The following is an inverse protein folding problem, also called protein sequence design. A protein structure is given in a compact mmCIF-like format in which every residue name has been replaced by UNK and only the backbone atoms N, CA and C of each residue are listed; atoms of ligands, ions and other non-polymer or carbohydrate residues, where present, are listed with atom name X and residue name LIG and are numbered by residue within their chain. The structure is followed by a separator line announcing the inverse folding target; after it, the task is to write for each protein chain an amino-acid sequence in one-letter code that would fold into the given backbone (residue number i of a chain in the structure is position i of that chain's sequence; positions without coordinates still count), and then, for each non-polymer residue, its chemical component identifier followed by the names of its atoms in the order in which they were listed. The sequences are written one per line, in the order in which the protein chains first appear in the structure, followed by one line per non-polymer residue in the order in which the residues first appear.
data_IF_360091493798
#
_entry.id   IF_360091493798
#
_cell.length_a   1.000
_cell.length_b   1.000
_cell.length_c   1.000
_cell.angle_alpha   90.00
_cell.angle_beta   90.00
_cell.angle_gamma   90.00
#
_symmetry.space_group_name_H-M   'P 1'
#
loop_
_entity.id
_entity.type
_entity.pdbx_description
1 polymer ?
#
# COMPACT_ATOMS: atom_id res chain seq x y z
N UNK A 1 12.42 -104.11 -5.25
CA UNK A 1 13.41 -103.28 -4.57
C UNK A 1 12.61 -103.16 -3.24
N UNK A 2 11.69 -102.83 -3.08
CA UNK A 2 10.79 -102.72 -1.92
C UNK A 2 10.88 -103.59 -0.66
N UNK A 3 10.88 -105.07 -1.07
CA UNK A 3 10.86 -106.41 -0.21
C UNK A 3 12.40 -105.96 0.32
N UNK A 4 13.47 -105.64 -0.48
CA UNK A 4 14.97 -105.39 0.27
C UNK A 4 15.13 -104.65 1.32
N UNK A 5 14.81 -103.44 1.00
CA UNK A 5 14.81 -101.95 2.00
C UNK A 5 13.96 -102.79 3.31
N UNK A 6 12.87 -103.53 3.49
CA UNK A 6 11.95 -104.23 4.23
C UNK A 6 12.69 -105.17 5.33
N UNK A 7 14.07 -105.86 5.25
CA UNK A 7 14.87 -106.46 5.73
C UNK A 7 15.59 -105.83 6.04
N UNK A 8 16.23 -104.90 5.80
CA UNK A 8 17.10 -104.29 6.42
C UNK A 8 16.90 -103.05 7.11
N UNK A 9 15.90 -102.71 6.77
CA UNK A 9 15.34 -101.73 8.26
C UNK A 9 14.68 -102.01 9.45
N UNK A 10 15.61 -101.94 10.68
CA UNK A 10 15.55 -102.37 11.95
C UNK A 10 14.02 -101.74 12.07
N UNK A 11 13.30 -102.78 12.50
CA UNK A 11 11.47 -102.21 12.94
C UNK A 11 11.60 -101.24 13.95
N UNK A 12 12.43 -101.86 15.08
CA UNK A 12 12.73 -100.59 16.10
C UNK A 12 12.75 -99.10 16.03
N UNK A 13 13.86 -99.06 15.06
CA UNK A 13 14.21 -97.67 14.34
C UNK A 13 13.17 -97.22 13.55
N UNK A 14 12.49 -98.46 12.67
CA UNK A 14 11.24 -97.51 12.17
C UNK A 14 9.90 -97.04 13.13
N UNK A 15 9.82 -97.39 13.44
CA UNK A 15 8.84 -97.44 14.79
C UNK A 15 9.01 -96.07 15.41
N UNK A 16 10.27 -95.89 16.36
CA UNK A 16 10.87 -94.93 16.82
C UNK A 16 11.13 -93.71 15.56
N UNK A 17 11.18 -93.73 14.61
CA UNK A 17 10.98 -92.85 13.50
C UNK A 17 9.45 -92.07 12.93
N UNK A 18 8.50 -93.19 13.01
CA UNK A 18 6.99 -92.73 12.99
C UNK A 18 6.99 -91.67 14.22
N UNK A 19 6.57 -92.74 15.56
CA UNK A 19 6.35 -91.81 16.66
C UNK A 19 7.08 -90.37 16.85
N UNK A 20 8.24 -90.54 16.55
CA UNK A 20 9.18 -88.88 16.43
C UNK A 20 7.96 -88.06 15.32
N UNK A 21 8.12 -88.64 13.86
CA UNK A 21 7.40 -87.74 13.03
C UNK A 21 5.78 -87.48 13.22
N UNK A 22 5.20 -88.33 14.32
CA UNK A 22 3.59 -87.99 14.53
C UNK A 22 3.71 -87.34 15.19
N UNK A 23 4.78 -86.94 16.71
CA UNK A 23 4.85 -85.90 17.68
C UNK A 23 5.19 -84.84 17.20
N UNK A 24 6.01 -84.81 15.83
CA UNK A 24 6.82 -83.64 15.20
C UNK A 24 5.32 -82.92 14.56
N UNK A 25 4.53 -83.64 13.56
CA UNK A 25 3.53 -83.35 12.84
C UNK A 25 2.11 -82.67 14.17
N UNK A 26 2.03 -83.39 15.29
CA UNK A 26 1.17 -82.50 16.73
C UNK A 26 2.01 -81.41 16.82
N UNK A 27 3.01 -81.30 16.99
CA UNK A 27 3.42 -79.95 17.57
C UNK A 27 3.12 -79.19 16.20
N UNK A 28 3.59 -79.05 15.10
CA UNK A 28 3.30 -78.26 13.88
C UNK A 28 2.00 -77.75 13.46
N UNK A 29 0.86 -79.13 13.99
CA UNK A 29 -0.75 -78.46 13.81
C UNK A 29 -1.13 -77.55 14.88
N UNK A 30 -0.35 -77.96 16.11
CA UNK A 30 -0.37 -76.82 17.26
C UNK A 30 -0.01 -75.43 16.92
N UNK A 31 1.04 -75.15 16.51
CA UNK A 31 1.81 -74.09 16.31
C UNK A 31 1.30 -73.82 15.38
N UNK A 32 0.79 -74.24 14.42
CA UNK A 32 -0.65 -73.84 13.21
C UNK A 32 -1.90 -72.92 13.49
N UNK A 33 -2.85 -73.93 14.63
CA UNK A 33 -3.77 -73.57 15.48
C UNK A 33 -3.71 -72.50 15.97
N UNK A 34 -2.38 -72.43 16.75
CA UNK A 34 -1.93 -71.17 17.94
C UNK A 34 -1.70 -69.72 17.08
N UNK A 35 -0.76 -69.72 15.96
CA UNK A 35 -0.89 -68.84 14.72
C UNK A 35 -1.73 -68.37 14.54
N UNK A 36 -2.87 -68.80 13.68
CA UNK A 36 -3.93 -68.61 13.52
C UNK A 36 -5.17 -68.21 14.61
N UNK A 37 -5.33 -68.38 15.68
CA UNK A 37 -5.80 -67.96 16.68
C UNK A 37 -5.24 -66.27 16.75
N UNK A 38 -3.79 -66.39 16.61
CA UNK A 38 -2.86 -65.39 17.30
C UNK A 38 -3.29 -63.95 15.65
N UNK A 39 -3.20 -64.58 14.44
CA UNK A 39 -3.63 -63.76 13.48
C UNK A 39 -4.39 -63.31 13.48
N UNK A 40 -6.02 -63.71 13.78
CA UNK A 40 -7.31 -63.63 13.96
C UNK A 40 -7.72 -62.79 14.67
N UNK A 41 -6.63 -62.82 16.13
CA UNK A 41 -6.51 -61.81 17.26
C UNK A 41 -5.98 -60.59 17.12
N UNK A 42 -4.85 -60.43 16.34
CA UNK A 42 -4.69 -59.19 15.85
C UNK A 42 -5.10 -58.71 14.67
N UNK A 43 -5.76 -59.06 13.28
CA UNK A 43 -6.63 -59.06 12.94
C UNK A 43 -8.15 -58.17 13.21
N UNK A 44 -8.69 -58.51 14.35
CA UNK A 44 -9.50 -58.10 15.16
C UNK A 44 -9.09 -56.78 16.39
N UNK A 45 -8.11 -56.30 16.45
CA UNK A 45 -7.22 -55.25 17.31
C UNK A 45 -6.89 -53.89 16.27
N UNK A 46 -6.80 -54.67 15.00
CA UNK A 46 -6.44 -53.78 13.72
C UNK A 46 -7.66 -52.99 13.19
N UNK A 47 -8.51 -53.97 13.06
CA UNK A 47 -10.41 -53.55 12.64
C UNK A 47 -10.92 -52.72 13.57
N UNK A 48 -10.87 -53.02 14.45
CA UNK A 48 -10.87 -52.12 15.80
C UNK A 48 -10.17 -51.05 16.04
N UNK A 49 -9.23 -50.96 16.10
CA UNK A 49 -8.12 -49.88 15.87
C UNK A 49 -8.43 -48.86 14.28
N UNK A 50 -8.62 -49.10 13.65
CA UNK A 50 -8.84 -48.60 12.60
C UNK A 50 -9.76 -48.25 11.81
N UNK A 51 -10.94 -48.73 12.35
CA UNK A 51 -12.36 -48.63 12.03
C UNK A 51 -12.70 -47.71 13.21
N UNK A 52 -12.19 -47.12 14.11
CA UNK A 52 -12.50 -46.36 15.41
C UNK A 52 -11.70 -44.62 14.72
N UNK A 53 -12.33 -44.10 14.19
CA UNK A 53 -12.08 -42.79 13.98
C UNK A 53 -11.04 -41.85 13.54
N UNK A 54 -10.02 -42.88 12.84
CA UNK A 54 -8.67 -42.41 12.21
C UNK A 54 -9.57 -42.06 10.53
N UNK A 55 -10.31 -42.44 10.03
CA UNK A 55 -11.21 -42.17 8.96
C UNK A 55 -12.34 -40.71 8.94
N UNK A 56 -12.38 -40.90 10.05
CA UNK A 56 -13.72 -39.74 10.47
C UNK A 56 -12.85 -38.43 11.10
N UNK A 57 -11.91 -38.65 11.52
CA UNK A 57 -10.74 -37.98 12.22
C UNK A 57 -9.57 -37.13 10.35
N UNK A 58 -9.47 -38.29 9.65
CA UNK A 58 -8.88 -37.34 8.46
C UNK A 58 -9.71 -36.77 7.60
N UNK A 59 -11.57 -37.16 7.78
CA UNK A 59 -12.46 -36.36 7.01
C UNK A 59 -12.83 -35.07 7.76
N UNK A 60 -12.74 -34.99 8.92
CA UNK A 60 -12.76 -33.73 9.97
C UNK A 60 -11.63 -32.73 9.32
N UNK A 61 -10.59 -33.28 9.74
CA UNK A 61 -9.26 -32.41 8.92
C UNK A 61 -9.53 -31.83 7.68
N UNK A 62 -10.13 -32.71 6.93
CA UNK A 62 -9.75 -32.14 5.43
C UNK A 62 -11.27 -31.24 5.23
N UNK A 63 -11.56 -31.27 6.14
CA UNK A 63 -12.88 -30.49 6.05
C UNK A 63 -12.18 -29.01 6.81
N UNK A 64 -12.00 -29.34 8.18
CA UNK A 64 -11.24 -27.96 8.31
C UNK A 64 -10.49 -27.13 7.35
N UNK A 65 -9.38 -28.19 6.83
CA UNK A 65 -8.66 -27.36 5.60
C UNK A 65 -9.17 -26.78 4.84
N UNK A 66 -10.02 -27.36 4.45
CA UNK A 66 -11.36 -26.58 2.92
C UNK A 66 -12.05 -25.28 3.75
N UNK A 67 -12.42 -25.00 4.42
CA UNK A 67 -12.91 -24.25 5.52
C UNK A 67 -12.08 -23.04 5.51
N UNK A 68 -10.79 -23.39 5.92
CA UNK A 68 -9.47 -22.15 5.99
C UNK A 68 -8.99 -21.62 5.10
N UNK A 69 -8.97 -22.58 3.23
CA UNK A 69 -8.49 -22.28 2.78
C UNK A 69 -9.49 -21.73 1.74
N UNK A 70 -10.80 -21.73 1.97
CA UNK A 70 -11.72 -20.74 1.52
C UNK A 70 -11.55 -19.33 2.15
N UNK A 71 -11.78 -19.15 3.45
CA UNK A 71 -11.43 -18.03 4.22
C UNK A 71 -9.76 -17.74 4.12
N UNK A 72 -8.81 -18.00 3.53
CA UNK A 72 -7.79 -17.74 3.42
C UNK A 72 -8.07 -16.60 1.58
N UNK A 73 -8.56 -17.58 1.22
CA UNK A 73 -8.67 -16.99 -0.48
C UNK A 73 -9.48 -15.86 -0.49
N UNK A 74 -10.48 -15.80 0.56
CA UNK A 74 -11.51 -14.82 0.34
C UNK A 74 -10.97 -12.86 0.82
N UNK A 75 -9.93 -13.85 2.31
CA UNK A 75 -9.50 -12.14 2.84
C UNK A 75 -7.89 -11.88 1.88
N UNK A 76 -7.12 -12.65 0.98
CA UNK A 76 -6.17 -12.60 0.34
C UNK A 76 -6.83 -11.42 -1.02
N UNK A 77 -7.81 -12.10 -1.44
CA UNK A 77 -8.74 -11.17 -2.63
C UNK A 77 -9.17 -9.54 -1.63
N UNK A 78 -9.53 -9.89 -0.77
CA UNK A 78 -9.78 -8.25 0.13
C UNK A 78 -8.27 -7.80 0.19
N UNK A 79 -7.59 -8.55 0.86
CA UNK A 79 -5.95 -7.26 0.30
C UNK A 79 -5.38 -7.11 -0.19
N UNK A 80 -5.67 -7.71 -1.54
CA UNK A 80 -5.48 -7.64 -2.95
C UNK A 80 -6.00 -6.62 -3.43
N UNK A 81 -7.07 -6.33 -3.45
CA UNK A 81 -8.33 -5.14 -3.52
C UNK A 81 -7.95 -3.99 -3.15
N UNK A 82 -7.48 -4.21 -1.64
CA UNK A 82 -7.37 -3.46 -0.97
C UNK A 82 -5.66 -2.32 -1.13
N UNK A 83 -4.73 -3.27 -1.23
CA UNK A 83 -3.63 -2.86 -2.15
C UNK A 83 -3.84 -1.69 -3.26
N UNK A 84 -4.10 -3.00 -4.09
CA UNK A 84 -4.53 -2.11 -5.62
C UNK A 84 -5.40 -0.80 -5.38
N UNK A 85 -6.47 -0.55 -4.84
CA UNK A 85 -7.17 1.00 -4.67
C UNK A 85 -5.97 1.57 -3.49
N UNK A 86 -5.31 1.28 -2.68
CA UNK A 86 -4.21 1.76 -2.65
C UNK A 86 -3.30 2.88 -3.16
N UNK A 87 -2.73 1.75 -3.75
CA UNK A 87 -1.60 2.03 -4.80
C UNK A 87 -2.08 3.14 -5.94
N UNK A 88 -3.24 2.69 -6.67
CA UNK A 88 -4.15 3.64 -7.62
C UNK A 88 -4.50 4.80 -6.93
N UNK A 89 -4.79 5.45 -5.57
CA UNK A 89 -5.41 6.23 -5.17
C UNK A 89 -4.17 7.33 -4.95
N UNK A 90 -3.09 6.55 -4.35
CA UNK A 90 -1.89 7.16 -4.69
C UNK A 90 -1.03 7.60 -5.95
N UNK A 91 -0.91 7.17 -7.02
CA UNK A 91 -0.66 7.03 -8.13
C UNK A 91 -1.13 8.32 -8.32
N UNK A 92 -2.41 8.32 -8.94
CA UNK A 92 -3.69 9.43 -8.72
C UNK A 92 -3.56 10.85 -8.13
N UNK A 93 -3.41 10.38 -7.30
CA UNK A 93 -3.07 12.01 -6.19
C UNK A 93 -1.56 12.25 -6.68
N UNK A 94 -0.37 11.99 -7.13
CA UNK A 94 0.50 12.00 -7.34
C UNK A 94 0.39 12.23 -8.65
N UNK A 95 0.08 11.95 -9.96
CA UNK A 95 -0.58 12.86 -11.31
C UNK A 95 -1.32 14.24 -11.40
N UNK A 96 -2.32 13.90 -10.39
CA UNK A 96 -2.81 15.22 -10.10
C UNK A 96 -1.99 16.58 -9.53
N UNK A 97 -1.15 16.03 -8.68
CA UNK A 97 -0.77 17.54 -7.83
C UNK A 97 0.80 17.77 -8.68
N UNK A 98 1.97 16.86 -10.02
CA UNK A 98 2.43 17.50 -10.77
C UNK A 98 1.69 17.95 -11.82
N UNK A 99 0.39 17.71 -12.11
CA UNK A 99 -0.16 18.38 -13.07
C UNK A 99 -0.66 20.05 -12.60
N UNK A 100 -0.70 20.17 -11.03
CA UNK A 100 -0.84 21.59 -10.96
C UNK A 100 0.42 22.50 -10.74
N UNK A 101 1.07 21.61 -9.99
CA UNK A 101 2.90 22.35 -9.55
C UNK A 101 3.32 22.47 -10.31
N UNK A 102 3.64 21.93 -11.40
CA UNK A 102 4.82 22.39 -12.50
C UNK A 102 3.62 23.88 -12.94
N UNK A 103 2.81 23.83 -13.91
CA UNK A 103 2.32 25.19 -13.98
C UNK A 103 2.61 26.40 -13.23
N UNK A 104 1.92 26.26 -11.84
CA UNK A 104 1.99 27.16 -10.97
C UNK A 104 3.83 28.13 -10.37
N UNK A 105 4.63 26.54 -10.50
CA UNK A 105 6.17 27.58 -10.44
C UNK A 105 6.29 28.35 -11.81
N UNK A 106 6.03 27.57 -12.65
CA UNK A 106 6.11 28.56 -13.68
C UNK A 106 5.31 30.04 -13.95
N UNK A 107 4.51 29.85 -13.50
CA UNK A 107 3.32 31.10 -13.36
C UNK A 107 3.71 31.90 -12.60
N UNK A 108 4.79 31.64 -10.88
CA UNK A 108 4.83 32.38 -9.69
C UNK A 108 6.33 33.24 -10.69
N UNK A 109 7.19 32.60 -11.25
CA UNK A 109 8.18 33.05 -11.71
C UNK A 109 8.28 34.72 -12.35
N UNK A 110 7.80 34.54 -13.48
CA UNK A 110 7.67 36.02 -14.10
C UNK A 110 7.22 37.35 -12.63
N UNK A 111 6.35 36.79 -11.67
CA UNK A 111 5.74 38.31 -10.85
C UNK A 111 7.19 37.70 -9.95
N UNK A 112 7.20 36.55 -9.30
CA UNK A 112 8.16 36.53 -8.32
C UNK A 112 9.58 37.15 -8.96
N UNK A 113 10.08 37.76 -10.20
CA UNK A 113 11.62 38.45 -10.37
C UNK A 113 10.96 39.84 -10.25
N UNK A 114 9.81 40.24 -10.54
CA UNK A 114 9.23 41.62 -10.33
C UNK A 114 9.46 42.40 -9.20
N UNK A 115 9.41 41.61 -8.12
CA UNK A 115 9.41 42.20 -6.52
C UNK A 115 10.63 41.94 -6.26
N UNK A 116 11.22 40.43 -6.44
CA UNK A 116 12.53 39.86 -5.90
C UNK A 116 13.32 39.36 -6.85
N UNK A 117 14.52 40.45 -7.77
CA UNK A 117 14.57 39.81 -8.89
C UNK A 117 15.52 38.46 -8.51
N UNK A 118 16.14 37.37 -9.25
CA UNK A 118 16.93 36.24 -8.86
C UNK A 118 16.62 34.97 -8.04
N UNK A 119 15.17 35.85 -7.30
CA UNK A 119 14.59 34.62 -6.38
C UNK A 119 13.66 33.24 -7.41
N UNK A 120 13.86 32.44 -6.52
CA UNK A 120 12.79 31.20 -6.60
C UNK A 120 12.37 30.70 -5.71
N UNK A 121 11.24 30.01 -6.25
CA UNK A 121 10.10 29.30 -4.68
C UNK A 121 10.14 27.69 -5.30
N UNK A 122 10.55 27.36 -3.92
CA UNK A 122 10.41 26.26 -3.56
C UNK A 122 9.15 25.76 -2.78
N UNK A 123 7.85 25.29 -3.59
CA UNK A 123 6.47 24.30 -2.82
C UNK A 123 6.70 22.93 -2.64
N UNK A 124 6.73 22.61 -1.14
CA UNK A 124 5.98 21.65 -1.08
C UNK A 124 5.14 20.65 -2.11
N UNK A 125 5.92 19.36 -2.17
CA UNK A 125 5.15 18.73 -3.61
C UNK A 125 3.77 18.01 -3.00
N UNK A 126 3.90 18.17 -1.54
CA UNK A 126 2.50 17.58 -0.69
C UNK A 126 1.66 18.29 -0.26
N UNK A 127 1.79 19.30 0.52
CA UNK A 127 1.01 20.53 0.88
C UNK A 127 0.81 21.86 -0.20
N UNK A 128 1.18 21.86 -1.28
CA UNK A 128 1.72 22.92 -1.91
C UNK A 128 2.20 24.42 -1.20
N UNK A 129 2.14 24.03 -0.14
CA UNK A 129 2.66 25.23 0.71
C UNK A 129 3.95 26.20 0.25
N UNK A 130 4.55 27.23 0.11
CA UNK A 130 5.50 27.77 -0.03
C UNK A 130 6.87 27.59 1.22
N UNK A 131 7.57 26.32 0.71
CA UNK A 131 8.66 25.80 1.82
C UNK A 131 9.90 26.77 1.92
N UNK A 132 10.21 26.80 0.79
CA UNK A 132 11.83 28.33 0.91
C UNK A 132 11.85 29.54 -0.26
N UNK A 133 12.68 30.34 -0.46
CA UNK A 133 13.18 30.94 -1.41
C UNK A 133 14.01 30.96 -1.40
N UNK A 134 14.95 30.68 -2.68
CA UNK A 134 16.09 30.94 -3.50
C UNK A 134 16.48 31.70 -3.85
N UNK A 135 17.59 32.38 -3.27
CA UNK A 135 17.97 34.08 -3.45
C UNK A 135 19.77 33.50 -3.62
N UNK A 136 20.13 33.97 -5.20
CA UNK A 136 21.78 33.73 -5.12
C UNK A 136 22.38 32.10 -4.93
N UNK A 137 21.24 30.94 -5.11
CA UNK A 137 21.86 30.07 -4.91
C UNK A 137 21.61 29.32 -3.16
N UNK A 138 21.34 30.76 -2.31
CA UNK A 138 20.70 30.10 -0.47
C UNK A 138 19.45 30.40 -0.47
N UNK A 139 18.83 28.85 -0.11
CA UNK A 139 17.72 28.56 0.45
C UNK A 139 17.43 29.40 1.73
N UNK A 140 16.43 30.05 2.08
CA UNK A 140 15.58 31.32 2.86
C UNK A 140 14.33 30.38 3.40
N UNK A 141 14.44 29.59 4.73
CA UNK A 141 12.96 29.17 5.00
C UNK A 141 11.85 30.38 4.99
N UNK A 142 10.71 29.99 3.95
CA UNK A 142 9.93 31.07 4.15
C UNK A 142 9.10 31.57 5.88
N UNK A 143 9.69 30.46 6.67
CA UNK A 143 8.72 30.79 7.92
C UNK A 143 9.80 31.95 8.10
N UNK A 144 10.92 32.36 8.23
CA UNK A 144 11.73 33.18 8.69
C UNK A 144 11.68 34.36 7.62
N UNK A 145 11.37 34.72 6.63
CA UNK A 145 11.06 35.82 5.97
C UNK A 145 10.21 36.96 6.68
N UNK A 146 10.53 38.56 6.69
CA UNK A 146 10.00 39.47 6.90
C UNK A 146 8.24 39.14 6.99
N UNK A 147 7.32 39.85 7.94
CA UNK A 147 6.27 39.95 7.49
C UNK A 147 5.64 40.44 6.33
N UNK A 148 6.35 41.61 5.34
CA UNK A 148 5.84 41.87 4.03
C UNK A 148 6.27 41.22 3.39
N UNK A 149 7.42 40.38 3.21
CA UNK A 149 7.94 39.25 2.22
C UNK A 149 7.18 38.27 2.28
N UNK A 150 6.77 37.75 3.37
CA UNK A 150 5.75 36.67 3.45
C UNK A 150 4.72 36.95 2.62
N UNK A 151 3.88 38.40 3.26
CA UNK A 151 2.44 38.50 2.42
C UNK A 151 2.70 38.89 0.76
N UNK A 152 3.59 39.31 0.29
CA UNK A 152 4.09 39.71 -0.99
C UNK A 152 4.28 38.49 -1.97
N UNK A 153 4.81 37.51 -1.34
CA UNK A 153 5.20 36.08 -1.65
C UNK A 153 3.15 35.73 -1.98
N UNK A 154 2.85 35.59 -0.70
CA UNK A 154 1.69 34.87 -0.84
C UNK A 154 0.43 35.53 -2.07
N UNK A 155 0.48 37.04 -2.04
CA UNK A 155 0.09 37.51 -3.10
C UNK A 155 0.18 37.13 -4.69
N UNK A 156 1.19 36.85 -4.76
CA UNK A 156 1.90 36.61 -6.23
C UNK A 156 1.58 35.19 -6.26
N UNK A 157 1.98 34.12 -5.53
CA UNK A 157 1.31 32.69 -5.60
C UNK A 157 -0.06 33.02 -5.61
N UNK A 158 -1.31 33.13 -4.56
CA UNK A 158 -2.52 33.56 -5.42
C UNK A 158 -3.27 33.84 -7.03
N UNK A 159 -2.15 35.04 -7.12
CA UNK A 159 -2.49 35.37 -8.81
C UNK A 159 -1.64 34.41 -9.68
N UNK A 160 -0.62 33.29 -9.44
CA UNK A 160 -0.16 32.49 -10.24
C UNK A 160 -1.30 31.37 -10.31
N UNK A 161 -1.96 30.94 -9.26
CA UNK A 161 -2.78 30.02 -8.82
C UNK A 161 -4.21 30.14 -9.83
N UNK A 162 -4.43 31.46 -9.79
CA UNK A 162 -5.69 32.31 -10.19
C UNK A 162 -5.49 31.86 -12.00
N UNK A 163 -4.28 32.31 -12.49
CA UNK A 163 -3.58 32.25 -13.83
C UNK A 163 -3.88 30.05 -13.99
N UNK A 164 -3.38 29.60 -13.37
CA UNK A 164 -3.53 28.41 -13.67
C UNK A 164 -5.02 27.85 -13.82
N UNK A 165 -5.89 27.90 -13.01
CA UNK A 165 -7.41 27.49 -12.83
C UNK A 165 -7.51 28.07 -14.14
N UNK A 166 -7.82 29.85 -14.26
CA UNK A 166 -8.13 30.31 -15.70
C UNK A 166 -7.47 29.35 -16.96
N UNK A 167 -6.39 29.07 -16.96
CA UNK A 167 -5.94 28.25 -18.24
C UNK A 167 -6.42 26.70 -18.43
N UNK A 168 -6.84 26.29 -17.17
CA UNK A 168 -7.65 25.05 -17.11
C UNK A 168 -8.86 24.98 -17.43
N UNK A 169 -9.51 26.23 -17.69
CA UNK A 169 -11.11 26.54 -18.17
C UNK A 169 -11.31 26.65 -16.35
N UNK A 170 -10.84 27.12 -15.99
CA UNK A 170 -11.77 27.56 -14.90
C UNK A 170 -11.60 29.13 -14.01
N UNK A 171 -12.26 30.01 -14.76
CA UNK A 171 -12.12 31.64 -14.52
C UNK A 171 -12.50 31.92 -13.03
N UNK A 172 -10.88 32.11 -12.39
CA UNK A 172 -11.20 33.12 -11.43
C UNK A 172 -10.62 34.27 -10.61
N UNK A 173 -11.00 34.69 -10.17
CA UNK A 173 -11.36 36.39 -9.65
C UNK A 173 -10.16 36.43 -8.56
N UNK A 174 -9.44 37.44 -8.23
CA UNK A 174 -8.51 37.07 -7.08
C UNK A 174 -9.15 38.75 -6.02
N UNK A 175 -9.32 38.41 -4.83
CA UNK A 175 -9.98 39.29 -4.00
C UNK A 175 -8.92 39.22 -2.90
N UNK A 176 -7.90 40.87 -2.42
CA UNK A 176 -7.21 40.79 -1.71
C UNK A 176 -7.74 41.97 -0.41
N UNK A 177 -8.05 41.70 0.41
CA UNK A 177 -8.89 42.19 1.66
C UNK A 177 -7.38 42.95 2.62
N UNK A 178 -7.36 43.91 2.81
CA UNK A 178 -6.40 44.92 3.36
C UNK A 178 -4.74 44.15 3.52
N UNK A 179 -4.34 43.74 2.24
CA UNK A 179 -3.03 43.22 1.58
C UNK A 179 -2.15 44.19 1.27
N UNK A 180 -1.36 43.79 2.03
CA UNK A 180 0.30 44.37 1.53
C UNK A 180 0.73 45.38 2.48
N UNK A 181 -0.53 45.89 3.54
CA UNK A 181 -0.34 46.72 4.57
C UNK A 181 1.22 47.17 4.97
N UNK A 182 1.67 45.76 5.28
CA UNK A 182 3.24 45.52 5.72
C UNK A 182 4.55 46.02 4.64
N UNK A 183 4.26 46.68 3.57
CA UNK A 183 5.10 46.76 3.12
C UNK A 183 5.85 48.02 2.45
N UNK A 184 6.84 48.18 2.31
CA UNK A 184 7.87 49.80 2.34
C UNK A 184 7.34 49.95 0.79
N UNK A 185 7.58 51.30 0.26
CA UNK A 185 6.69 52.21 -0.79
C UNK A 185 7.44 51.33 -2.34
N UNK A 186 8.58 51.14 -1.96
CA UNK A 186 9.58 50.49 -3.18
C UNK A 186 8.84 49.10 -3.49
N UNK A 187 8.60 48.69 -2.98
CA UNK A 187 8.25 47.10 -3.14
C UNK A 187 6.85 47.30 -3.18
N UNK A 188 5.83 48.43 -2.67
CA UNK A 188 4.86 48.43 -3.07
C UNK A 188 4.70 48.78 -4.39
N UNK A 189 5.70 49.89 -4.68
CA UNK A 189 5.21 49.90 -6.18
C UNK A 189 5.76 49.12 -7.37
N UNK A 190 6.50 47.95 -6.68
CA UNK A 190 7.01 46.50 -7.62
C UNK A 190 5.60 45.78 -7.61
N UNK A 191 4.54 45.57 -6.71
CA UNK A 191 3.64 45.49 -6.34
C UNK A 191 2.44 45.58 -7.17
N UNK A 192 2.43 46.87 -7.05
CA UNK A 192 1.79 47.94 -8.36
C UNK A 192 1.72 46.78 -9.71
N UNK A 193 3.07 46.92 -10.24
CA UNK A 193 3.19 46.17 -11.45
C UNK A 193 3.14 45.05 -11.68
N UNK A 194 2.85 44.19 -10.42
CA UNK A 194 2.25 42.76 -10.57
C UNK A 194 0.98 42.62 -10.88
N UNK A 195 -0.12 43.42 -9.95
CA UNK A 195 -1.14 43.56 -9.91
C UNK A 195 -1.75 43.96 -11.07
N UNK A 196 -1.07 45.04 -12.05
CA UNK A 196 -1.64 45.15 -13.13
C UNK A 196 -1.34 44.70 -14.27
N UNK A 197 -0.66 43.44 -14.42
CA UNK A 197 0.13 42.90 -15.34
C UNK A 197 -0.83 41.85 -15.20
N UNK A 198 -1.31 41.20 -13.87
CA UNK A 198 -2.38 40.00 -13.61
C UNK A 198 -3.33 40.80 -13.79
N UNK A 199 -3.94 41.77 -14.01
CA UNK A 199 -4.91 42.48 -14.02
C UNK A 199 -5.25 42.45 -15.02
N UNK A 200 -4.54 42.24 -16.94
CA UNK A 200 -4.64 41.83 -17.65
C UNK A 200 -5.52 40.46 -18.27
N UNK A 201 -5.24 39.66 -17.53
CA UNK A 201 -5.55 38.61 -17.75
C UNK A 201 -7.38 38.34 -16.45
N UNK A 202 -6.58 38.72 -15.26
CA UNK A 202 -7.43 38.33 -14.23
C UNK A 202 -8.53 40.05 -13.54
N UNK A 203 -9.58 39.47 -12.97
CA UNK A 203 -10.21 40.13 -12.18
C UNK A 203 -9.59 40.03 -11.16
N UNK A 204 -9.16 41.43 -10.64
CA UNK A 204 -8.62 41.94 -8.94
C UNK A 204 -9.43 42.91 -8.66
N UNK A 205 -10.19 42.26 -7.06
CA UNK A 205 -10.45 43.09 -6.05
C UNK A 205 -9.42 43.60 -4.88
N UNK A 206 -9.40 44.54 -4.61
CA UNK A 206 -8.69 45.12 -3.58
C UNK A 206 -9.42 46.16 -2.97
N UNK A 207 -9.78 45.41 -1.47
CA UNK A 207 -10.72 45.72 -0.31
C UNK A 207 -9.51 46.45 0.86
N UNK A 208 -9.55 47.89 0.69
CA UNK A 208 -8.41 48.12 1.75
C UNK A 208 -8.81 49.46 2.37
N UNK A 209 -8.51 49.85 3.73
CA UNK A 209 -8.56 51.31 4.16
C UNK A 209 -7.71 52.04 3.84
N UNK A 210 -6.40 51.70 2.70
CA UNK A 210 -5.79 52.67 2.38
C UNK A 210 -5.51 53.09 0.94
N UNK A 211 -6.58 54.44 0.81
CA UNK A 211 -7.19 54.24 -0.45
C UNK A 211 -5.28 55.00 -1.13
N UNK A 212 -4.48 55.89 -0.26
CA UNK A 212 -3.46 56.23 -0.67
C UNK A 212 -2.85 55.33 -1.61
N UNK A 213 -2.51 54.49 -0.82
CA UNK A 213 -1.26 53.21 -1.48
C UNK A 213 -1.70 52.59 -2.96
N UNK A 214 -3.29 52.53 -3.18
CA UNK A 214 -3.52 51.78 -4.40
C UNK A 214 -3.79 53.21 -5.46
N UNK A 215 -3.70 54.57 -5.17
CA UNK A 215 -4.24 55.57 -6.12
C UNK A 215 -3.57 55.51 -7.51
N UNK A 216 -2.40 55.29 -7.54
CA UNK A 216 -1.52 55.35 -8.96
C UNK A 216 -1.54 53.73 -9.63
N UNK A 217 -2.54 52.96 -9.09
CA UNK A 217 -2.68 52.16 -10.03
C UNK A 217 -3.82 51.98 -11.04
N UNK A 218 -4.51 53.15 -11.00
CA UNK A 218 -5.06 53.13 -12.30
C UNK A 218 -6.26 52.82 -12.40
N UNK A 219 -6.67 51.86 -11.05
CA UNK A 219 -8.00 51.31 -11.42
C UNK A 219 -8.87 51.52 -10.76
N UNK A 220 -10.50 51.88 -10.92
CA UNK A 220 -11.80 52.21 -10.65
C UNK A 220 -11.20 52.09 -9.06
N UNK A 221 -11.65 53.33 -7.99
CA UNK A 221 -12.08 53.24 -6.48
C UNK A 221 -13.71 53.41 -6.26
N UNK A 222 -14.06 52.63 -5.64
CA UNK A 222 -15.53 52.60 -5.21
C UNK A 222 -15.26 52.69 -3.64
N UNK A 223 -16.15 53.76 -3.02
CA UNK A 223 -16.46 53.80 -1.74
C UNK A 223 -17.68 53.51 -1.33
N UNK A 224 -17.84 52.71 -0.01
CA UNK A 224 -19.02 52.42 0.46
C UNK A 224 -19.56 52.99 1.32
#
# INVERSE_FOLDING_TARGET
MRQRERDNADPETVRLTLTTRRKALESIRRDMAALKDEALTLEGELRAQGAAGLGEEIARLEGEIGTLETRLSRLQLEADASRLLHSTLIGAQREAREHWLGPIKTQVAPYLKLIHPGTEIELDDTTLEIRSLHRAGVAEDFRRLSAGAREQVAVVTRIALAHVLKKGGHPAAVILDDALVNTDEKRLERMHLVLQKAAEDLQIIVLTCRERDFRDLGAPIFRL
#
